data_IF_685291256369
#
_entry.id   IF_685291256369
#
_cell.length_a   1.000
_cell.length_b   1.000
_cell.length_c   1.000
_cell.angle_alpha   90.00
_cell.angle_beta   90.00
_cell.angle_gamma   90.00
#
_symmetry.space_group_name_H-M   'P 1'
#
loop_
_entity.id
_entity.type
_entity.pdbx_description
1 polymer ?
#
# COMPACT_ATOMS: atom_id res chain seq x y z
N UNK A 1 3.21 23.54 2.29
CA UNK A 1 2.94 21.82 0.94
C UNK A 1 2.15 21.47 2.20
N UNK A 2 0.77 21.95 1.66
CA UNK A 2 -0.52 20.91 1.85
C UNK A 2 -0.72 19.76 1.14
N UNK A 3 -0.13 18.53 2.17
CA UNK A 3 -0.41 17.28 2.23
C UNK A 3 -1.83 17.67 1.90
N UNK A 4 -2.35 17.01 0.65
CA UNK A 4 -4.02 17.24 0.51
C UNK A 4 -4.37 15.82 1.87
N UNK A 5 -5.68 15.70 1.84
CA UNK A 5 -5.68 14.41 2.90
C UNK A 5 -5.84 13.21 2.20
N UNK A 6 -6.10 13.46 0.80
CA UNK A 6 -5.67 12.28 -0.34
C UNK A 6 -4.47 11.71 0.23
N UNK A 7 -3.07 12.44 -0.48
CA UNK A 7 -1.66 12.10 0.05
C UNK A 7 -2.27 10.71 1.19
N UNK A 8 -1.98 12.22 2.18
CA UNK A 8 -1.80 11.16 3.61
C UNK A 8 -2.98 9.86 4.01
N UNK A 9 -4.49 9.39 3.17
CA UNK A 9 -4.94 8.65 3.46
C UNK A 9 -4.09 7.42 2.20
N UNK A 10 -3.39 7.77 1.04
CA UNK A 10 -2.72 7.04 0.86
C UNK A 10 -1.39 6.22 1.05
N UNK A 11 -0.56 7.25 1.55
CA UNK A 11 0.61 6.92 2.37
C UNK A 11 -0.26 5.66 3.72
N UNK A 12 -1.06 6.12 4.36
CA UNK A 12 -1.26 5.29 5.58
C UNK A 12 -2.14 4.05 4.99
N UNK A 13 -2.90 4.00 3.99
CA UNK A 13 -3.25 2.40 3.27
C UNK A 13 -2.08 1.51 2.73
N UNK A 14 -0.96 2.80 2.25
CA UNK A 14 0.72 1.88 1.58
C UNK A 14 1.28 1.02 3.00
N UNK A 15 1.21 1.95 4.11
CA UNK A 15 2.00 1.26 5.74
C UNK A 15 1.16 0.21 5.94
N UNK A 16 0.10 0.48 6.15
CA UNK A 16 -0.90 -0.46 6.26
C UNK A 16 -0.81 -1.97 5.61
N UNK A 17 -0.63 -1.80 4.07
CA UNK A 17 -0.40 -2.96 3.06
C UNK A 17 0.85 -3.33 3.85
N UNK A 18 2.48 -2.63 3.60
CA UNK A 18 3.61 -3.05 3.90
C UNK A 18 3.33 -3.81 5.68
N UNK A 19 2.83 -3.28 6.38
CA UNK A 19 2.86 -3.99 7.83
C UNK A 19 1.87 -5.59 7.46
N UNK A 20 0.86 -5.67 6.46
CA UNK A 20 0.23 -6.84 6.80
C UNK A 20 1.51 -7.92 5.62
N UNK A 21 1.89 -7.03 4.52
CA UNK A 21 3.31 -7.91 3.94
C UNK A 21 3.99 -8.75 4.88
N UNK A 22 4.46 -7.75 5.81
CA UNK A 22 5.29 -8.12 6.98
C UNK A 22 5.02 -9.01 7.92
N UNK A 23 3.72 -9.64 8.17
CA UNK A 23 3.18 -10.35 9.10
C UNK A 23 4.09 -11.95 9.40
N UNK A 24 4.28 -12.34 9.83
CA UNK A 24 4.72 -13.83 9.94
C UNK A 24 3.43 -14.79 9.73
N UNK A 25 3.57 -15.77 9.26
CA UNK A 25 2.57 -16.67 8.46
C UNK A 25 1.69 -16.76 7.47
N UNK A 26 2.34 -15.42 6.80
CA UNK A 26 1.47 -14.66 5.18
C UNK A 26 1.85 -15.83 4.55
N UNK A 27 0.18 -16.02 3.73
CA UNK A 27 0.84 -17.47 2.67
C UNK A 27 1.36 -16.20 1.28
N UNK A 28 2.07 -17.19 0.49
CA UNK A 28 2.25 -16.81 -0.58
C UNK A 28 1.67 -16.42 -1.55
N UNK A 29 0.15 -16.65 -1.56
CA UNK A 29 -1.11 -16.03 -2.13
C UNK A 29 -1.08 -14.85 -1.94
N UNK A 30 -1.40 -14.76 -0.58
CA UNK A 30 -2.01 -13.38 -0.10
C UNK A 30 -0.81 -12.55 -0.04
N UNK A 31 0.40 -12.78 0.03
CA UNK A 31 1.77 -11.79 0.13
C UNK A 31 1.74 -11.31 -2.03
N UNK A 32 1.42 -12.17 -2.85
CA UNK A 32 1.05 -11.93 -4.01
C UNK A 32 0.33 -10.74 -4.44
N UNK A 33 -1.01 -11.14 -3.86
CA UNK A 33 -2.20 -9.78 -3.75
C UNK A 33 -1.73 -8.96 -3.09
N UNK A 34 -1.23 -8.60 -2.03
CA UNK A 34 -0.64 -7.69 -1.28
C UNK A 34 0.28 -6.61 -1.76
N UNK A 35 1.43 -6.91 -2.60
CA UNK A 35 2.15 -6.88 -3.44
C UNK A 35 1.41 -6.26 -4.76
N UNK A 36 0.51 -6.90 -5.27
CA UNK A 36 -0.19 -5.95 -6.39
C UNK A 36 -1.18 -5.26 -5.78
N UNK A 37 -1.33 -5.08 -4.84
CA UNK A 37 -2.67 -4.01 -4.17
C UNK A 37 -1.30 -2.80 -3.75
N UNK A 38 0.02 -2.76 -3.52
CA UNK A 38 0.80 -1.54 -2.85
C UNK A 38 1.09 -1.32 -4.55
N UNK A 39 1.69 -2.17 -5.85
CA UNK A 39 2.34 -1.89 -6.72
C UNK A 39 1.14 -0.60 -7.78
N UNK A 40 -0.21 -1.37 -7.28
CA UNK A 40 -1.58 -0.56 -7.73
C UNK A 40 -1.54 1.48 -7.28
N UNK A 41 -1.49 0.86 -6.08
CA UNK A 41 -1.75 2.16 -5.24
C UNK A 41 -0.49 3.33 -5.57
N UNK A 42 0.74 2.72 -5.45
CA UNK A 42 1.78 3.25 -5.69
C UNK A 42 1.31 4.12 -7.14
N UNK A 43 1.17 3.44 -8.05
CA UNK A 43 1.06 3.89 -9.65
C UNK A 43 -0.06 4.82 -9.51
N UNK A 44 -1.18 4.83 -8.68
CA UNK A 44 -1.67 6.41 -8.31
C UNK A 44 -1.57 7.00 -7.74
N UNK A 45 -0.65 7.18 -6.87
CA UNK A 45 -0.31 7.89 -6.29
C UNK A 45 0.94 8.57 -7.24
N UNK A 46 1.83 8.21 -7.87
CA UNK A 46 2.99 8.71 -9.04
C UNK A 46 1.73 9.31 -10.15
N UNK A 47 0.83 9.01 -10.68
CA UNK A 47 0.21 9.72 -11.52
C UNK A 47 -0.65 11.14 -11.09
N UNK A 48 -1.09 11.18 -10.17
CA UNK A 48 -1.54 12.75 -9.24
C UNK A 48 -0.41 13.80 -8.60
#
# INVERSE_FOLDING_TARGET
>A
MRYTCAEYREEMMLIGLRKQLNQEGISEEKKKELIKQIKKLEAEMDMT
#
